data_IF_384966609458
#
_entry.id   IF_384966609458
#
_cell.length_a   1.000
_cell.length_b   1.000
_cell.length_c   1.000
_cell.angle_alpha   90.00
_cell.angle_beta   90.00
_cell.angle_gamma   90.00
#
_symmetry.space_group_name_H-M   'P 1'
#
loop_
_entity.id
_entity.type
_entity.pdbx_description
1 polymer ?
#
# COMPACT_ATOMS: atom_id res chain seq x y z
N UNK A 1 -12.99 -16.44 -10.21
CA UNK A 1 -13.57 -17.56 -10.42
C UNK A 1 -14.22 -18.60 -9.89
N UNK A 2 -15.29 -19.00 -10.15
CA UNK A 2 -15.93 -19.64 -9.00
C UNK A 2 -15.44 -21.10 -8.73
N UNK A 3 -15.56 -21.36 -7.53
CA UNK A 3 -14.95 -23.39 -7.35
C UNK A 3 -15.80 -24.27 -7.88
N UNK A 4 -15.71 -25.48 -8.77
CA UNK A 4 -16.36 -26.47 -9.16
C UNK A 4 -16.24 -27.67 -7.93
N UNK A 5 -17.77 -27.37 -6.92
CA UNK A 5 -18.23 -28.03 -6.03
C UNK A 5 -17.80 -29.29 -6.39
N UNK A 6 -17.97 -30.27 -7.49
CA UNK A 6 -18.24 -31.66 -7.68
C UNK A 6 -16.51 -31.92 -8.20
N UNK A 7 -15.77 -31.22 -8.27
CA UNK A 7 -14.33 -31.29 -8.63
C UNK A 7 -13.73 -31.66 -7.28
N UNK A 8 -13.86 -30.38 -6.48
CA UNK A 8 -13.42 -30.69 -5.41
C UNK A 8 -13.97 -31.17 -4.13
N UNK A 9 -15.26 -32.03 -4.10
CA UNK A 9 -15.77 -32.94 -3.34
C UNK A 9 -14.49 -34.06 -4.00
N UNK A 10 -14.98 -34.62 -5.07
CA UNK A 10 -14.00 -35.65 -5.56
C UNK A 10 -12.59 -35.83 -4.93
N UNK A 11 -12.34 -34.87 -5.36
CA UNK A 11 -10.29 -34.61 -4.60
C UNK A 11 -10.28 -34.92 -2.88
N UNK A 12 -11.43 -34.31 -2.19
CA UNK A 12 -11.82 -34.37 -0.51
C UNK A 12 -11.81 -35.78 -0.35
N UNK A 13 -12.98 -36.27 -1.06
CA UNK A 13 -13.06 -38.10 -0.89
C UNK A 13 -12.14 -38.97 -1.11
N UNK A 14 -11.19 -38.79 -2.02
CA UNK A 14 -9.65 -39.57 -2.53
C UNK A 14 -9.22 -39.15 -1.76
N UNK A 15 -8.37 -38.00 -1.03
CA UNK A 15 -8.01 -37.77 0.23
C UNK A 15 -7.88 -38.47 1.66
N UNK A 16 -9.60 -38.22 2.08
CA UNK A 16 -10.08 -39.15 2.86
C UNK A 16 -10.05 -40.78 2.59
N UNK A 17 -9.57 -41.56 1.43
CA UNK A 17 -9.99 -42.62 1.59
C UNK A 17 -8.29 -43.13 2.29
N UNK A 18 -7.51 -42.27 1.68
CA UNK A 18 -5.60 -42.79 1.93
C UNK A 18 -5.61 -42.17 3.62
N UNK A 19 -6.51 -41.12 3.62
CA UNK A 19 -5.89 -40.81 5.22
C UNK A 19 -6.59 -42.14 6.66
N UNK A 20 -7.61 -42.19 5.77
CA UNK A 20 -8.25 -43.85 6.30
C UNK A 20 -7.84 -44.87 6.38
N UNK A 21 -6.82 -45.33 5.62
CA UNK A 21 -6.23 -46.72 5.48
C UNK A 21 -4.55 -46.34 6.59
N UNK A 22 -4.22 -44.85 6.11
CA UNK A 22 -2.96 -44.65 7.16
C UNK A 22 -3.33 -44.95 8.65
N UNK A 23 -4.55 -44.22 9.22
CA UNK A 23 -5.02 -44.21 10.49
C UNK A 23 -5.33 -45.78 10.67
N UNK A 24 -5.81 -46.21 10.16
CA UNK A 24 -6.13 -48.13 10.39
C UNK A 24 -4.55 -48.41 10.19
N UNK A 25 -3.86 -48.43 10.14
CA UNK A 25 -2.48 -48.66 9.62
C UNK A 25 -1.59 -48.25 10.97
N UNK A 26 -2.11 -47.18 11.39
CA UNK A 26 -1.31 -46.70 12.93
C UNK A 26 -2.50 -47.03 14.31
N UNK A 27 -3.37 -48.01 13.91
CA UNK A 27 -4.00 -48.66 14.89
C UNK A 27 -5.39 -48.17 15.31
N UNK A 28 -5.68 -46.70 14.45
CA UNK A 28 -6.76 -45.74 15.66
C UNK A 28 -7.64 -46.75 15.12
N UNK A 29 -8.78 -46.72 15.95
CA UNK A 29 -10.39 -47.32 16.07
C UNK A 29 -10.97 -46.55 15.12
N UNK A 30 -12.07 -46.93 14.23
CA UNK A 30 -12.74 -46.56 13.50
C UNK A 30 -14.04 -45.35 14.02
N UNK A 31 -14.14 -45.93 15.27
CA UNK A 31 -14.70 -44.21 15.95
C UNK A 31 -13.50 -43.19 15.78
N UNK A 32 -12.32 -43.23 16.10
CA UNK A 32 -11.68 -41.92 16.33
C UNK A 32 -11.56 -41.45 14.63
N UNK A 33 -11.53 -43.15 13.72
CA UNK A 33 -11.17 -42.53 12.52
C UNK A 33 -12.39 -41.61 11.60
N UNK A 34 -13.83 -41.92 12.44
CA UNK A 34 -15.16 -41.06 12.25
C UNK A 34 -14.81 -39.78 12.57
N UNK A 35 -14.26 -39.83 13.70
CA UNK A 35 -14.22 -38.25 14.41
C UNK A 35 -13.05 -37.24 13.48
N UNK A 36 -12.18 -37.85 13.27
CA UNK A 36 -10.87 -37.36 12.27
C UNK A 36 -11.96 -36.92 10.94
N UNK A 37 -12.76 -38.12 10.38
CA UNK A 37 -13.13 -37.54 9.53
C UNK A 37 -14.55 -36.05 9.41
N UNK A 38 -15.30 -36.62 10.47
CA UNK A 38 -16.46 -35.38 10.83
C UNK A 38 -15.40 -34.24 11.07
N UNK A 39 -14.64 -33.41 11.64
CA UNK A 39 -13.54 -32.46 11.73
C UNK A 39 -13.30 -32.21 10.31
N UNK A 40 -12.67 -32.83 9.43
CA UNK A 40 -11.66 -32.63 8.14
C UNK A 40 -13.67 -32.09 7.49
N UNK A 41 -14.41 -32.96 7.04
CA UNK A 41 -15.80 -32.40 6.85
C UNK A 41 -16.24 -31.17 7.04
N UNK A 42 -16.23 -30.81 8.34
CA UNK A 42 -16.97 -29.98 8.48
C UNK A 42 -15.80 -28.90 8.01
N UNK A 43 -14.49 -28.48 8.55
CA UNK A 43 -13.58 -27.79 7.90
C UNK A 43 -13.52 -27.32 6.41
N UNK A 44 -13.66 -28.67 5.41
CA UNK A 44 -14.10 -28.48 3.84
C UNK A 44 -15.01 -27.75 3.30
N UNK A 45 -16.16 -27.94 4.30
CA UNK A 45 -17.46 -27.32 4.00
C UNK A 45 -17.05 -25.44 4.59
N UNK A 46 -16.76 -25.02 5.53
CA UNK A 46 -16.29 -23.79 6.00
C UNK A 46 -15.40 -22.92 4.76
N UNK A 47 -14.17 -24.05 4.25
CA UNK A 47 -13.38 -23.46 3.68
C UNK A 47 -14.35 -23.12 2.37
N UNK A 48 -15.13 -24.03 1.74
CA UNK A 48 -15.66 -23.84 0.58
C UNK A 48 -17.16 -22.53 0.70
N UNK A 49 -17.43 -22.76 1.75
CA UNK A 49 -18.36 -21.23 2.11
C UNK A 49 -17.96 -20.16 1.78
N UNK A 50 -16.44 -19.72 2.80
CA UNK A 50 -15.59 -18.99 2.84
C UNK A 50 -15.34 -18.69 1.38
N UNK A 51 -14.59 -19.35 0.57
CA UNK A 51 -14.56 -19.12 -0.63
C UNK A 51 -15.61 -18.81 -1.63
N UNK A 52 -16.66 -19.00 -1.30
CA UNK A 52 -17.81 -18.81 -2.11
C UNK A 52 -18.28 -17.45 -1.66
N UNK A 53 -18.31 -16.70 -0.19
CA UNK A 53 -18.57 -15.52 0.08
C UNK A 53 -17.77 -14.42 -0.13
N UNK A 54 -16.92 -14.57 -0.22
CA UNK A 54 -15.13 -14.26 -0.09
C UNK A 54 -14.69 -13.87 -1.49
N UNK A 55 -14.44 -12.38 -2.24
CA UNK A 55 -13.47 -12.71 -3.28
C UNK A 55 -12.41 -11.75 -3.08
N UNK A 56 -11.10 -12.06 -3.41
CA UNK A 56 -10.03 -11.69 -3.32
C UNK A 56 -10.01 -10.69 -4.34
N UNK A 57 -9.26 -9.00 -3.68
CA UNK A 57 -9.40 -8.23 -4.29
C UNK A 57 -7.78 -8.25 -4.67
N UNK A 58 -7.86 -8.58 -6.07
CA UNK A 58 -6.47 -8.41 -7.21
C UNK A 58 -5.69 -7.25 -7.13
N UNK A 59 -5.73 -6.10 -6.67
CA UNK A 59 -5.66 -4.72 -6.85
C UNK A 59 -4.07 -4.67 -6.52
N UNK A 60 -3.70 -5.47 -5.77
CA UNK A 60 -1.97 -5.45 -5.79
C UNK A 60 -1.01 -6.18 -6.19
N UNK A 61 -1.62 -7.14 -7.08
CA UNK A 61 -0.57 -8.20 -8.19
C UNK A 61 -0.42 -7.54 -9.40
N UNK A 62 0.32 -7.10 -9.26
CA UNK A 62 1.65 -6.49 -10.81
C UNK A 62 0.14 -5.93 -12.00
N UNK A 63 0.87 -5.05 -12.57
CA UNK A 63 0.05 -4.52 -13.46
C UNK A 63 -0.38 -5.55 -15.13
N UNK A 64 0.88 -6.53 -14.96
CA UNK A 64 1.22 -7.00 -16.14
C UNK A 64 0.03 -8.63 -16.66
N UNK A 65 -0.64 -8.65 -15.12
CA UNK A 65 -1.70 -9.71 -15.24
C UNK A 65 -3.36 -9.25 -15.77
N UNK A 66 -3.07 -8.96 -17.07
CA UNK A 66 -4.83 -8.95 -18.10
C UNK A 66 -5.27 -10.00 -17.67
N UNK A 67 -5.99 -10.51 -16.99
CA UNK A 67 -6.50 -11.31 -16.75
C UNK A 67 -7.62 -11.57 -15.77
N UNK A 68 -7.23 -10.93 -14.66
CA UNK A 68 -7.52 -10.40 -13.36
C UNK A 68 -8.77 -9.37 -12.92
N UNK A 69 -8.86 -8.37 -14.31
CA UNK A 69 -9.56 -6.74 -14.06
C UNK A 69 -10.82 -7.19 -13.82
N UNK A 70 -11.67 -8.13 -13.74
CA UNK A 70 -12.98 -8.07 -13.63
C UNK A 70 -13.63 -8.64 -12.48
N UNK A 71 -13.16 -8.19 -10.97
CA UNK A 71 -13.42 -8.27 -9.72
C UNK A 71 -14.84 -7.41 -9.76
N UNK A 72 -16.19 -8.09 -10.04
CA UNK A 72 -17.62 -7.21 -9.97
C UNK A 72 -17.80 -6.58 -9.23
N UNK A 73 -16.92 -7.01 -7.80
CA UNK A 73 -17.36 -6.16 -6.24
C UNK A 73 -16.48 -4.67 -6.18
N UNK A 74 -14.78 -4.91 -7.10
CA UNK A 74 -14.49 -4.01 -7.12
C UNK A 74 -15.18 -2.81 -8.02
N UNK A 75 -15.63 -3.30 -8.96
CA UNK A 75 -16.15 -2.37 -10.19
C UNK A 75 -17.38 -1.82 -9.22
N UNK A 76 -17.90 -2.41 -8.23
CA UNK A 76 -19.52 -1.67 -7.57
C UNK A 76 -18.88 -1.20 -6.62
N UNK A 77 -18.27 -1.23 -5.94
CA UNK A 77 -18.02 -0.26 -4.79
C UNK A 77 -16.53 0.52 -5.02
N UNK A 78 -16.14 0.60 -6.11
CA UNK A 78 -14.88 1.57 -6.64
C UNK A 78 -15.11 2.62 -5.69
N UNK A 79 -15.83 3.72 -5.48
CA UNK A 79 -15.97 4.81 -4.61
C UNK A 79 -15.73 4.43 -2.75
N UNK A 80 -16.35 3.42 -2.92
CA UNK A 80 -16.03 3.11 -1.31
C UNK A 80 -14.76 2.34 -1.07
N UNK A 81 -13.90 2.27 -2.11
CA UNK A 81 -12.86 1.64 -2.00
C UNK A 81 -11.79 2.06 -2.38
N UNK A 82 -11.64 3.25 -2.86
CA UNK A 82 -10.66 4.16 -3.51
C UNK A 82 -11.05 5.80 -3.02
N UNK A 83 -10.12 6.14 -2.96
CA UNK A 83 -9.83 7.94 -2.29
C UNK A 83 -9.23 8.81 -3.59
N UNK A 84 -9.97 9.95 -3.80
CA UNK A 84 -9.29 10.59 -4.88
C UNK A 84 -7.96 11.49 -4.27
N UNK A 85 -7.00 10.71 -4.34
CA UNK A 85 -5.77 11.95 -4.20
C UNK A 85 -6.27 13.18 -5.01
N UNK A 86 -5.96 14.53 -4.39
CA UNK A 86 -5.67 15.56 -4.90
C UNK A 86 -3.86 16.15 -5.45
N UNK A 87 -4.43 16.14 -6.58
CA UNK A 87 -2.84 16.71 -6.61
C UNK A 87 -2.71 17.88 -6.21
N UNK A 88 -1.28 17.76 -5.90
CA UNK A 88 -0.83 19.33 -4.83
C UNK A 88 -0.75 20.33 -5.16
N UNK A 89 -0.91 20.54 -6.63
CA UNK A 89 -0.46 21.54 -7.58
C UNK A 89 -0.80 22.85 -7.16
N UNK A 90 -1.71 23.44 -6.13
CA UNK A 90 -2.31 24.77 -5.63
C UNK A 90 -2.12 24.39 -4.07
N UNK A 91 -1.11 23.54 -3.59
CA UNK A 91 -0.88 23.53 -2.39
C UNK A 91 0.87 24.10 -2.45
N UNK A 92 0.65 24.70 -0.96
CA UNK A 92 1.94 25.30 -0.51
C UNK A 92 3.26 24.22 -0.33
N UNK A 93 4.11 24.01 -0.72
CA UNK A 93 5.05 23.58 -1.39
C UNK A 93 4.81 21.99 -2.12
N UNK A 94 3.89 22.25 -3.02
CA UNK A 94 3.74 21.02 -4.27
C UNK A 94 4.88 20.24 -4.46
N UNK A 95 5.78 20.63 -4.38
CA UNK A 95 7.25 20.41 -5.44
C UNK A 95 7.84 19.71 -4.26
N UNK A 96 7.99 19.56 -3.13
CA UNK A 96 7.82 18.89 -2.44
C UNK A 96 7.78 17.22 -2.64
N UNK A 97 6.73 16.76 -3.33
CA UNK A 97 6.09 16.11 -3.93
C UNK A 97 6.74 15.13 -5.24
N UNK A 98 7.15 16.14 -5.90
CA UNK A 98 7.94 15.83 -7.14
C UNK A 98 9.29 15.83 -6.99
N UNK A 99 9.60 15.37 -5.66
CA UNK A 99 11.11 15.25 -5.60
C UNK A 99 11.35 13.16 -5.44
N UNK A 100 12.59 13.04 -6.54
CA UNK A 100 12.81 11.38 -6.36
C UNK A 100 13.56 11.37 -5.52
N UNK A 101 14.85 11.97 -5.34
CA UNK A 101 15.73 12.23 -4.42
C UNK A 101 15.74 11.89 -2.87
N UNK A 102 15.27 10.35 -2.08
CA UNK A 102 15.26 10.38 -0.90
C UNK A 102 15.67 10.91 0.42
N UNK A 103 17.45 11.12 -0.02
CA UNK A 103 18.44 12.21 0.81
C UNK A 103 17.83 13.52 0.91
N UNK A 104 17.73 14.15 -0.47
CA UNK A 104 17.17 15.28 -0.69
C UNK A 104 15.92 15.86 0.38
N UNK A 105 14.68 14.61 0.23
CA UNK A 105 13.94 15.27 0.86
C UNK A 105 13.66 14.99 2.29
N UNK A 106 14.41 14.20 2.81
CA UNK A 106 15.18 13.80 4.01
C UNK A 106 15.46 15.14 4.44
N UNK A 107 16.35 15.54 4.11
CA UNK A 107 17.31 16.73 4.38
C UNK A 107 16.19 18.11 4.41
N UNK A 108 15.49 18.30 3.29
CA UNK A 108 14.42 19.32 3.53
C UNK A 108 13.04 19.35 3.96
N UNK A 109 13.15 18.03 4.66
CA UNK A 109 11.85 17.86 5.95
C UNK A 109 12.65 18.23 7.35
N UNK A 110 14.19 18.19 7.55
CA UNK A 110 14.51 18.79 8.18
C UNK A 110 14.77 20.41 8.96
N UNK A 111 14.31 20.87 7.68
CA UNK A 111 14.23 22.79 7.73
C UNK A 111 12.65 23.29 8.55
N UNK A 112 13.32 24.19 8.82
CA UNK A 112 12.21 25.07 9.18
C UNK A 112 11.39 25.30 8.34
N UNK A 113 9.94 25.77 8.73
CA UNK A 113 8.82 26.45 7.56
C UNK A 113 9.34 27.57 7.03
N UNK A 114 9.81 28.62 7.74
CA UNK A 114 10.17 29.77 7.40
C UNK A 114 11.63 29.31 6.30
N UNK A 115 12.28 28.36 6.19
CA UNK A 115 13.02 27.92 5.63
C UNK A 115 12.91 27.27 4.13
N UNK A 116 11.42 27.21 4.00
CA UNK A 116 10.92 25.95 3.16
C UNK A 116 10.41 27.18 2.40
N UNK A 117 9.81 27.92 3.17
CA UNK A 117 8.91 29.28 2.45
C UNK A 117 9.93 30.03 1.70
N UNK A 118 11.01 30.46 2.77
CA UNK A 118 11.97 30.83 1.62
C UNK A 118 12.97 30.18 0.11
N UNK A 119 12.79 28.59 0.00
CA UNK A 119 12.61 27.94 -0.78
C UNK A 119 11.88 28.54 -2.35
N UNK A 120 10.74 28.09 -1.39
CA UNK A 120 9.26 28.08 -2.49
C UNK A 120 9.52 29.45 -3.18
N UNK A 121 9.44 30.42 -2.22
CA UNK A 121 9.49 32.14 -3.03
C UNK A 121 10.41 31.96 -3.98
N UNK A 122 12.00 31.40 -3.58
CA UNK A 122 12.84 32.13 -4.65
C UNK A 122 12.65 30.80 -5.97
N UNK A 123 12.50 29.82 -5.53
CA UNK A 123 13.05 28.55 -6.96
C UNK A 123 11.73 28.87 -7.28
N UNK A 124 10.28 28.33 -6.77
CA UNK A 124 8.83 28.55 -7.55
C UNK A 124 8.32 29.61 -7.45
N UNK A 125 8.32 30.56 -6.95
CA UNK A 125 7.54 31.82 -6.36
C UNK A 125 8.25 33.11 -7.42
N UNK A 126 9.54 32.66 -7.85
CA UNK A 126 10.13 33.95 -9.10
C UNK A 126 10.26 34.90 -8.42
N UNK A 127 10.40 35.22 -7.02
CA UNK A 127 10.91 36.12 -6.16
C UNK A 127 12.34 36.63 -6.28
N UNK A 128 12.68 38.09 -6.48
CA UNK A 128 14.26 38.42 -6.09
C UNK A 128 14.17 38.48 -4.60
N UNK A 129 15.58 38.36 -4.12
CA UNK A 129 15.69 38.71 -2.80
C UNK A 129 15.42 39.93 -2.22
N UNK A 130 15.55 40.79 -3.07
CA UNK A 130 14.70 42.12 -3.04
C UNK A 130 13.58 42.32 -2.23
N UNK A 131 12.37 41.63 -3.17
CA UNK A 131 11.28 41.34 -2.80
C UNK A 131 10.67 40.64 -1.86
N UNK A 132 11.85 39.40 -1.65
CA UNK A 132 11.09 38.91 -0.42
C UNK A 132 11.69 39.53 0.85
N UNK A 133 12.73 40.57 1.01
CA UNK A 133 12.82 41.51 2.19
C UNK A 133 11.77 42.07 2.81
N UNK A 134 10.96 42.80 1.61
CA UNK A 134 10.47 43.52 1.63
C UNK A 134 9.21 42.80 2.43
N UNK A 135 8.68 41.98 1.34
CA UNK A 135 7.40 40.75 2.04
C UNK A 135 7.86 41.02 3.23
N UNK A 136 8.77 39.71 3.74
CA UNK A 136 9.00 39.07 4.82
C UNK A 136 9.50 39.95 6.13
N UNK A 137 9.80 41.38 5.60
CA UNK A 137 10.02 42.47 6.86
C UNK A 137 11.36 42.63 7.01
N UNK A 138 12.11 41.66 6.69
CA UNK A 138 13.46 41.36 7.18
C UNK A 138 15.00 42.16 6.01
N UNK A 139 16.00 42.37 6.98
CA UNK A 139 17.28 43.19 6.30
C UNK A 139 17.30 42.15 4.89
N UNK A 140 17.64 43.01 3.89
CA UNK A 140 18.28 41.82 2.65
C UNK A 140 19.14 40.68 3.43
N UNK A 141 20.46 41.36 4.46
CA UNK A 141 21.43 40.92 4.55
C UNK A 141 21.10 39.50 5.55
N UNK A 142 20.09 39.91 6.20
CA UNK A 142 19.57 38.61 6.79
C UNK A 142 18.71 37.32 5.96
N UNK A 143 18.54 37.42 4.93
CA UNK A 143 17.99 36.91 4.17
C UNK A 143 19.13 36.01 3.27
N UNK A 144 19.81 36.77 3.00
CA UNK A 144 21.22 35.92 2.38
C UNK A 144 21.81 35.07 3.06
N UNK A 145 22.22 35.74 4.90
CA UNK A 145 22.65 34.72 6.13
C UNK A 145 21.82 33.70 5.96
N UNK A 146 20.67 33.71 6.06
CA UNK A 146 19.42 32.59 6.12
C UNK A 146 19.62 31.79 4.90
N UNK A 147 19.67 31.97 3.49
CA UNK A 147 20.06 30.86 2.29
C UNK A 147 21.51 30.27 2.52
N UNK A 148 22.41 31.03 2.85
CA UNK A 148 23.65 30.40 2.88
C UNK A 148 23.52 29.63 4.07
N UNK A 149 22.80 29.36 5.16
CA UNK A 149 22.57 28.68 6.49
C UNK A 149 21.77 27.33 5.50
N UNK A 150 20.83 27.66 4.69
CA UNK A 150 20.14 26.67 3.87
C UNK A 150 21.19 25.49 2.95
N UNK A 151 21.54 26.32 2.23
CA UNK A 151 22.37 25.61 1.39
C UNK A 151 23.47 24.55 2.14
N UNK A 152 24.23 24.91 3.39
CA UNK A 152 24.99 24.13 3.98
C UNK A 152 24.28 23.12 4.71
N UNK A 153 22.72 23.23 4.85
CA UNK A 153 22.49 22.41 5.33
C UNK A 153 21.42 20.88 4.41
N UNK A 154 21.84 21.61 3.24
CA UNK A 154 21.31 21.05 1.70
C UNK A 154 22.48 20.22 1.19
N UNK A 155 23.87 20.65 1.35
CA UNK A 155 24.75 19.96 0.96
C UNK A 155 24.65 18.41 1.44
N UNK A 156 25.08 17.93 0.35
CA UNK A 156 24.56 16.23 0.85
C UNK A 156 26.32 16.13 2.13
N UNK A 157 26.22 15.37 3.14
CA UNK A 157 27.17 14.84 3.52
C UNK A 157 28.06 14.17 2.71
N UNK A 158 28.94 14.38 2.58
CA UNK A 158 29.59 13.37 2.17
C UNK A 158 29.97 12.04 3.44
#
# INVERSE_FOLDING_TARGET
MGINFAYARKKFSEAQQKLRKEYKAAGMTDEQILEMYEYDLHQFNRDLAYQRHTQRLGILEEPDMEEEGHNPLLHKFIDALTVYQQPTEDAKLWWLDEIEDADLIKSLMRLTADELDLIDMLAFGGYSQREISEKTRKSPTAICLKLKTIRKKLRKSE
#
